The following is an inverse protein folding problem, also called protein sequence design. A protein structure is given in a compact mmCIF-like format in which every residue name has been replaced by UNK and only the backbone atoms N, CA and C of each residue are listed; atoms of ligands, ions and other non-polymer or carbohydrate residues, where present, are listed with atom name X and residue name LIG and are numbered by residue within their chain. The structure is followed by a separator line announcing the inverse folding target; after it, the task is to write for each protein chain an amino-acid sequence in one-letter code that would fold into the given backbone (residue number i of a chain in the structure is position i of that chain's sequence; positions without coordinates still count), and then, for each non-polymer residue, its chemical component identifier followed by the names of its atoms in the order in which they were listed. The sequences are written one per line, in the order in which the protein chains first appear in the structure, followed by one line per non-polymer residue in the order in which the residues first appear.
data_IF_052897993417
#
_entry.id   IF_052897993417
#
_cell.length_a   1.000
_cell.length_b   1.000
_cell.length_c   1.000
_cell.angle_alpha   90.00
_cell.angle_beta   90.00
_cell.angle_gamma   90.00
#
_symmetry.space_group_name_H-M   'P 1'
#
loop_
_entity.id
_entity.type
_entity.pdbx_description
1 polymer ?
#
# COMPACT_ATOMS: atom_id res chain seq x y z
N UNK A 1 12.40 1.45 -10.06
CA UNK A 1 11.49 2.35 -11.03
C UNK A 1 10.78 3.47 -9.79
N UNK A 2 10.37 4.55 -10.78
CA UNK A 2 10.01 5.13 -9.89
C UNK A 2 8.49 5.80 -10.24
N UNK A 3 7.97 6.00 -9.59
CA UNK A 3 6.26 5.98 -9.22
C UNK A 3 5.51 7.72 -8.19
N UNK A 4 4.53 7.86 -8.36
CA UNK A 4 4.44 9.07 -8.41
C UNK A 4 2.87 8.88 -7.80
N UNK A 5 2.56 9.42 -6.82
CA UNK A 5 0.96 8.95 -6.05
C UNK A 5 0.64 10.83 -6.04
N UNK A 6 -0.42 10.86 -6.88
CA UNK A 6 -0.33 12.50 -6.88
C UNK A 6 -1.70 12.57 -6.42
N UNK A 7 -1.82 13.58 -5.75
CA UNK A 7 -3.53 14.29 -4.65
C UNK A 7 -4.28 13.67 -4.02
N UNK A 8 -3.35 12.71 -3.18
CA UNK A 8 -3.87 11.87 -2.31
C UNK A 8 -3.91 12.69 -0.74
N UNK A 9 -5.11 12.13 -0.26
CA UNK A 9 -5.02 13.19 0.70
C UNK A 9 -4.13 11.79 2.02
N UNK A 10 -3.29 12.80 2.73
CA UNK A 10 -2.31 11.83 4.19
C UNK A 10 -3.00 12.54 5.19
N UNK A 11 -3.35 11.56 6.39
CA UNK A 11 -3.52 12.27 7.68
C UNK A 11 -2.08 12.77 8.48
N UNK A 12 -2.43 13.97 8.65
CA UNK A 12 -0.89 14.43 9.31
C UNK A 12 -0.99 15.06 10.19
N UNK A 13 -0.73 14.98 11.76
CA UNK A 13 -1.02 15.60 12.62
C UNK A 13 -2.72 16.14 12.91
N UNK A 14 -3.24 14.35 12.89
CA UNK A 14 -5.00 15.26 13.20
C UNK A 14 -5.84 15.67 11.98
N UNK A 15 -5.17 16.19 10.82
CA UNK A 15 -5.77 16.26 9.49
C UNK A 15 -5.23 15.92 8.52
N UNK A 16 -6.63 15.74 7.84
CA UNK A 16 -6.00 15.33 6.08
C UNK A 16 -5.72 16.69 5.17
N UNK A 17 -4.41 16.18 4.55
CA UNK A 17 -3.95 16.76 3.49
C UNK A 17 -3.40 16.24 2.86
N UNK A 18 -4.02 17.27 1.52
CA UNK A 18 -3.48 16.65 0.12
C UNK A 18 -2.31 17.03 -0.56
N UNK A 19 -1.36 16.09 -0.67
CA UNK A 19 0.11 15.85 -0.81
C UNK A 19 0.04 14.74 -2.21
N UNK A 20 1.24 14.96 -2.85
CA UNK A 20 2.01 14.06 -3.48
C UNK A 20 2.74 13.53 -2.89
N UNK A 21 2.80 12.00 -3.39
CA UNK A 21 3.64 11.16 -2.59
C UNK A 21 4.89 10.54 -4.00
N UNK A 22 6.27 10.48 -4.07
CA UNK A 22 7.05 10.43 -4.38
C UNK A 22 7.75 8.84 -4.36
N UNK A 23 7.71 7.62 -4.85
CA UNK A 23 8.38 6.51 -4.80
C UNK A 23 9.77 6.31 -5.62
N UNK A 24 10.49 5.84 -5.25
CA UNK A 24 11.49 5.08 -6.00
C UNK A 24 12.40 3.56 -5.24
N UNK A 25 12.12 2.64 -6.18
CA UNK A 25 12.56 1.40 -6.22
C UNK A 25 12.26 0.98 -4.64
N UNK A 26 10.64 1.06 -4.39
CA UNK A 26 10.30 0.76 -2.95
C UNK A 26 10.46 1.41 -2.14
N UNK A 27 11.00 2.96 -2.17
CA UNK A 27 11.49 3.98 -1.01
C UNK A 27 10.64 5.23 -1.27
N UNK A 28 10.00 5.58 -0.44
CA UNK A 28 9.36 7.23 -0.20
C UNK A 28 10.70 7.91 -0.07
N UNK A 29 10.85 9.11 -1.45
CA UNK A 29 11.97 9.50 -1.83
C UNK A 29 11.33 10.98 -1.32
N UNK A 30 10.43 11.50 -1.68
CA UNK A 30 9.59 12.89 -1.50
C UNK A 30 8.21 12.67 -1.03
N UNK A 31 7.86 13.96 -0.93
CA UNK A 31 6.27 14.13 -0.20
C UNK A 31 5.79 15.61 0.11
N UNK A 32 5.09 16.22 -0.80
CA UNK A 32 4.89 17.16 -0.95
C UNK A 32 3.73 17.74 -2.11
N UNK A 33 3.12 18.72 -2.11
CA UNK A 33 2.55 19.67 -3.01
C UNK A 33 3.06 19.73 -3.98
N UNK A 34 2.23 19.52 -4.89
CA UNK A 34 3.31 19.69 -6.76
C UNK A 34 4.63 19.26 -6.77
N UNK A 35 4.50 18.17 -6.81
CA UNK A 35 5.91 17.64 -6.70
C UNK A 35 6.38 17.45 -8.02
N UNK A 36 7.62 17.86 -8.55
CA UNK A 36 8.14 17.65 -10.11
C UNK A 36 9.21 16.85 -9.58
N UNK A 37 8.34 15.22 -9.85
CA UNK A 37 9.14 13.82 -9.98
C UNK A 37 9.10 13.36 -10.91
N UNK A 38 9.93 13.11 -12.22
CA UNK A 38 9.46 12.40 -13.36
C UNK A 38 9.41 10.80 -12.91
N UNK A 39 8.25 10.34 -13.38
CA UNK A 39 7.85 8.98 -13.10
C UNK A 39 7.36 7.98 -14.25
N UNK A 40 7.76 6.48 -14.31
CA UNK A 40 7.21 6.15 -15.08
C UNK A 40 5.58 5.60 -15.14
N UNK A 41 5.26 5.92 -13.59
CA UNK A 41 3.89 5.55 -13.59
C UNK A 41 3.58 6.42 -12.31
N UNK A 42 2.59 6.84 -13.07
CA UNK A 42 1.71 7.95 -11.84
C UNK A 42 0.05 7.72 -11.69
N UNK A 43 -0.50 7.55 -10.57
CA UNK A 43 -1.31 7.59 -10.18
C UNK A 43 -2.34 8.44 -9.99
N UNK A 44 -3.21 9.05 -10.35
CA UNK A 44 -4.00 10.19 -9.77
C UNK A 44 -4.94 9.59 -8.37
N UNK A 45 -4.62 10.00 -7.14
CA UNK A 45 -4.87 10.11 -6.05
C UNK A 45 -6.23 10.84 -5.59
N UNK A 46 -6.73 11.85 -6.33
CA UNK A 46 -7.97 12.61 -6.23
C UNK A 46 -8.81 11.51 -5.16
N UNK A 47 -9.19 12.00 -4.50
CA UNK A 47 -10.71 11.58 -3.78
C UNK A 47 -9.93 10.23 -3.02
N UNK A 48 -8.76 10.02 -3.25
CA UNK A 48 -8.42 8.39 -1.99
C UNK A 48 -7.50 9.22 -0.68
N UNK A 49 -7.62 8.34 0.20
CA UNK A 49 -6.73 8.52 1.68
C UNK A 49 -5.51 7.33 1.58
N UNK A 50 -4.47 8.24 1.46
CA UNK A 50 -3.48 7.35 1.15
C UNK A 50 -2.86 6.89 3.06
N UNK A 51 -2.17 5.77 3.23
CA UNK A 51 -1.94 5.07 4.27
C UNK A 51 -0.90 4.25 3.77
N UNK A 52 0.11 4.05 5.06
CA UNK A 52 0.87 2.43 5.27
C UNK A 52 0.46 1.36 4.46
N UNK A 53 1.03 0.32 4.46
CA UNK A 53 0.82 -0.80 4.68
C UNK A 53 -0.11 -1.63 5.02
N UNK A 54 -1.28 -1.98 5.30
CA UNK A 54 -1.84 -2.30 6.59
C UNK A 54 -0.81 -3.75 7.02
N UNK A 55 -1.18 -3.76 8.57
CA UNK A 55 0.02 -4.73 8.86
C UNK A 55 -1.45 -5.93 9.80
N UNK A 56 -1.46 -7.07 9.34
CA UNK A 56 -2.10 -8.23 10.22
C UNK A 56 -1.68 -8.71 11.05
N UNK A 57 -1.73 -8.88 12.29
CA UNK A 57 -0.60 -9.64 13.05
C UNK A 57 -1.23 -11.08 13.79
N UNK A 58 -2.59 -11.39 13.01
CA UNK A 58 -3.06 -12.83 13.38
C UNK A 58 -3.77 -13.18 12.29
N UNK A 59 -3.37 -13.90 11.57
CA UNK A 59 -3.91 -14.61 9.80
C UNK A 59 -3.86 -16.34 10.07
N UNK A 60 -4.63 -16.79 9.51
CA UNK A 60 -4.80 -18.04 8.88
C UNK A 60 -4.82 -18.41 7.85
N UNK A 61 -3.59 -18.78 6.98
CA UNK A 61 -3.50 -19.36 5.49
C UNK A 61 -3.86 -20.27 4.89
N UNK A 62 -4.44 -21.11 5.89
CA UNK A 62 -4.94 -22.46 6.02
C UNK A 62 -3.70 -23.56 5.38
N UNK A 63 -2.39 -23.41 5.13
CA UNK A 63 -1.46 -24.53 4.56
C UNK A 63 -0.58 -24.25 5.84
N UNK A 64 0.13 -25.62 5.83
CA UNK A 64 -0.77 -26.72 5.74
C UNK A 64 -1.38 -27.31 6.35
N UNK A 65 -2.37 -28.43 5.74
CA UNK A 65 -3.62 -29.41 6.33
C UNK A 65 -5.34 -28.87 6.08
N UNK A 66 -5.13 -27.37 5.57
CA UNK A 66 -6.46 -27.21 4.67
C UNK A 66 -6.24 -26.39 3.39
N UNK A 67 -5.57 -27.00 2.70
CA UNK A 67 -5.17 -26.09 1.38
C UNK A 67 -6.51 -26.16 0.79
N UNK A 68 -7.45 -26.87 0.47
CA UNK A 68 -8.44 -27.15 -0.21
C UNK A 68 -9.29 -25.93 0.14
N UNK A 69 -9.27 -25.08 1.49
CA UNK A 69 -9.86 -23.81 1.22
C UNK A 69 -9.02 -22.74 0.82
N UNK A 70 -7.71 -22.70 0.93
CA UNK A 70 -6.72 -21.68 0.79
C UNK A 70 -5.52 -22.05 0.58
N UNK A 71 -4.91 -21.55 -0.04
CA UNK A 71 -3.32 -22.00 -0.17
C UNK A 71 -2.50 -20.85 0.58
N UNK A 72 -1.29 -20.66 0.70
CA UNK A 72 -0.38 -19.43 1.03
C UNK A 72 0.19 -18.30 0.19
N UNK A 73 -0.62 -19.28 -1.28
CA UNK A 73 -0.54 -18.40 -2.68
C UNK A 73 -1.20 -17.34 -3.15
N UNK A 74 -2.70 -18.06 -2.74
CA UNK A 74 -4.29 -17.56 -2.65
C UNK A 74 -4.84 -16.75 -1.58
N UNK A 75 -4.11 -16.90 -0.48
CA UNK A 75 -4.12 -16.55 0.65
C UNK A 75 -3.15 -14.56 0.46
N UNK A 76 -2.25 -15.10 0.37
CA UNK A 76 -1.18 -13.89 0.07
C UNK A 76 -1.87 -12.64 -0.73
N UNK A 77 -1.99 -13.32 -2.03
CA UNK A 77 -2.64 -12.36 -2.64
C UNK A 77 -3.55 -11.64 -2.26
N UNK A 78 -4.60 -12.13 -1.89
CA UNK A 78 -5.93 -11.45 -1.28
C UNK A 78 -5.29 -10.74 -0.25
N UNK A 79 -4.65 -11.10 0.44
CA UNK A 79 -4.33 -9.76 1.09
C UNK A 79 -3.14 -8.46 0.68
N UNK A 80 -3.16 -8.78 -0.54
CA UNK A 80 -2.01 -7.74 -1.26
C UNK A 80 -3.20 -7.10 -1.87
N UNK A 81 -4.11 -7.77 -2.34
CA UNK A 81 -5.61 -7.03 -3.15
C UNK A 81 -6.25 -6.05 -2.03
N UNK A 82 -5.99 -6.33 -0.33
CA UNK A 82 -6.41 -5.69 0.40
C UNK A 82 -5.63 -4.52 1.07
N UNK A 83 -4.65 -4.56 0.37
CA UNK A 83 -3.97 -3.33 0.66
C UNK A 83 -2.61 -3.96 1.91
N UNK A 84 -2.56 -5.02 2.43
CA UNK A 84 -1.79 -6.04 3.47
C UNK A 84 -0.30 -6.23 3.22
N UNK A 85 0.41 -5.46 3.68
CA UNK A 85 1.60 -5.24 3.15
C UNK A 85 2.77 -6.34 4.19
N UNK A 86 2.10 -6.57 5.26
CA UNK A 86 2.78 -7.59 6.47
C UNK A 86 1.38 -8.48 7.07
N UNK A 87 1.77 -9.90 6.87
CA UNK A 87 1.08 -10.71 7.84
C UNK A 87 1.66 -11.71 8.93
N UNK A 88 1.23 -11.73 9.57
CA UNK A 88 1.70 -12.44 11.25
C UNK A 88 0.69 -14.16 10.79
N UNK A 89 0.94 -15.19 10.12
CA UNK A 89 0.32 -16.18 9.99
C UNK A 89 0.77 -17.47 11.18
N UNK A 90 -0.43 -17.71 11.53
CA UNK A 90 -0.58 -18.25 12.80
C UNK A 90 -0.48 -19.92 12.08
#
# INVERSE_FOLDING_TARGET
MRVLLKDGSVLEHGKWKQTDVAIENGVIVARGEQLSFPAEKVFDCRGFALFPGFVDVHVHLREPGFSYKETIATGSAACAHGGYTTVCAM
#
